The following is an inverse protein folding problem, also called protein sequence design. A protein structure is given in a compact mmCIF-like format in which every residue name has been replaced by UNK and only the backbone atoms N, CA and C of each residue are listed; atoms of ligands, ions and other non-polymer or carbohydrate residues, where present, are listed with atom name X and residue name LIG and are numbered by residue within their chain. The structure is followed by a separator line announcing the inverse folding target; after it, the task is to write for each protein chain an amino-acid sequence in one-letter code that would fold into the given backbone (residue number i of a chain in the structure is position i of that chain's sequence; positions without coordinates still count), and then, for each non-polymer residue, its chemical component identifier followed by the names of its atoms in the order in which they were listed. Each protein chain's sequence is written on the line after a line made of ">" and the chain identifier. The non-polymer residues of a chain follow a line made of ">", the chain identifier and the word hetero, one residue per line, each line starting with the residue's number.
data_IF_789608531528
#
_entry.id   IF_789608531528
#
_cell.length_a   1.000
_cell.length_b   1.000
_cell.length_c   1.000
_cell.angle_alpha   90.00
_cell.angle_beta   90.00
_cell.angle_gamma   90.00
#
_symmetry.space_group_name_H-M   'P 1'
#
loop_
_entity.id
_entity.type
_entity.pdbx_description
1 polymer ?
#
# COMPACT_ATOMS: atom_id res chain seq x y z
N UNK A 1 -0.86 -7.37 12.79
CA UNK A 1 0.16 -6.14 12.78
C UNK A 1 0.22 -5.38 11.56
N UNK A 2 0.30 -3.86 11.03
CA UNK A 2 0.71 -3.52 10.14
C UNK A 2 1.34 -3.07 10.15
N UNK A 3 3.29 -3.35 9.53
CA UNK A 3 4.29 -2.98 9.50
C UNK A 3 4.52 -1.53 8.60
N UNK A 4 4.69 -0.69 9.11
CA UNK A 4 5.37 0.79 8.41
C UNK A 4 6.59 1.10 8.01
N UNK A 5 7.61 0.53 8.35
CA UNK A 5 9.23 0.65 8.19
C UNK A 5 9.53 2.06 6.81
N UNK A 6 9.30 0.49 5.86
CA UNK A 6 9.30 1.16 4.55
C UNK A 6 8.73 2.32 4.11
N UNK A 7 7.43 2.54 4.34
CA UNK A 7 6.67 3.81 3.86
C UNK A 7 7.85 4.84 4.85
N UNK A 8 7.74 4.79 6.07
CA UNK A 8 8.44 5.76 6.86
C UNK A 8 9.66 6.31 6.78
N UNK A 9 10.96 5.26 5.89
CA UNK A 9 11.72 5.44 5.14
C UNK A 9 11.55 6.65 4.11
N UNK A 10 10.50 5.74 2.94
CA UNK A 10 10.06 6.92 1.73
C UNK A 10 9.62 8.15 2.30
N UNK A 11 9.10 8.50 3.61
CA UNK A 11 8.73 9.62 3.72
C UNK A 11 10.20 10.69 4.10
N UNK A 12 10.98 9.93 4.51
CA UNK A 12 12.87 10.64 4.73
C UNK A 12 13.02 10.56 3.20
N UNK A 13 12.54 9.91 2.13
CA UNK A 13 12.98 10.72 0.74
C UNK A 13 13.85 8.99 0.51
N UNK A 14 13.85 7.73 0.73
CA UNK A 14 15.00 6.58 0.60
C UNK A 14 13.85 6.22 -0.92
N UNK A 15 15.11 6.08 -1.62
CA UNK A 15 14.23 5.26 -2.81
C UNK A 15 14.69 3.82 -3.00
N UNK A 16 13.89 3.20 -3.02
CA UNK A 16 13.58 1.55 -3.20
C UNK A 16 13.94 1.14 -4.89
N UNK A 17 15.03 0.42 -4.91
CA UNK A 17 14.96 -0.69 -6.22
C UNK A 17 14.45 -1.73 -6.05
N UNK A 18 13.77 -2.33 -7.16
CA UNK A 18 13.23 -3.57 -6.98
C UNK A 18 14.01 -4.45 -7.97
N UNK A 19 14.29 -3.85 -9.19
CA UNK A 19 15.69 -4.92 -10.02
C UNK A 19 16.80 -4.04 -10.77
N UNK A 20 18.21 -4.42 -10.46
CA UNK A 20 17.97 -6.06 -10.73
C UNK A 20 18.35 -6.92 -8.97
N UNK A 21 18.45 -5.58 -8.28
CA UNK A 21 18.83 -6.28 -7.11
C UNK A 21 17.63 -5.49 -6.00
N UNK A 22 17.10 -6.17 -4.91
CA UNK A 22 16.48 -4.88 -3.95
C UNK A 22 17.37 -4.28 -3.09
N UNK A 23 17.23 -2.92 -3.33
CA UNK A 23 18.32 -2.80 -2.31
C UNK A 23 17.26 -0.78 -1.60
N UNK A 24 17.57 -0.31 -0.74
CA UNK A 24 17.30 0.84 -0.46
C UNK A 24 18.98 1.79 -0.76
N UNK A 25 18.55 3.10 -1.26
CA UNK A 25 19.15 3.95 -1.00
C UNK A 25 18.97 5.11 -0.12
N UNK A 26 19.67 5.77 0.63
CA UNK A 26 19.33 6.79 1.74
C UNK A 26 19.78 8.49 0.65
N UNK A 27 19.11 9.64 1.40
CA UNK A 27 19.41 10.81 0.44
C UNK A 27 20.44 10.89 0.90
N UNK A 28 21.24 11.39 -0.22
CA UNK A 28 22.71 12.07 0.68
C UNK A 28 21.82 13.50 0.94
N UNK A 29 22.60 13.87 1.97
CA UNK A 29 22.56 15.08 3.15
C UNK A 29 21.40 15.05 3.94
N UNK A 30 20.87 13.81 4.19
CA UNK A 30 19.82 14.02 4.76
C UNK A 30 20.03 14.49 6.46
N UNK A 31 21.43 13.86 7.00
CA UNK A 31 21.96 14.28 8.01
C UNK A 31 22.04 16.19 8.42
N UNK A 32 21.91 16.78 6.82
CA UNK A 32 22.30 18.14 6.91
C UNK A 32 20.89 18.91 7.25
N UNK A 33 19.69 17.80 7.07
CA UNK A 33 17.96 18.61 7.06
C UNK A 33 17.85 18.42 8.51
N UNK A 34 17.36 19.36 9.26
CA UNK A 34 16.81 19.61 10.38
C UNK A 34 15.81 18.84 10.65
N UNK A 35 15.55 18.13 12.03
CA UNK A 35 15.15 17.35 12.54
C UNK A 35 13.46 17.13 12.96
N UNK A 36 12.75 18.21 12.83
CA UNK A 36 11.80 18.55 12.60
C UNK A 36 11.15 18.93 11.42
N UNK A 37 11.65 18.71 10.20
CA UNK A 37 11.61 18.79 9.07
C UNK A 37 11.26 17.20 8.62
N UNK A 38 12.13 16.35 8.79
CA UNK A 38 12.18 15.20 8.94
C UNK A 38 10.74 14.26 9.65
N UNK A 39 10.92 15.00 10.74
CA UNK A 39 9.63 14.11 11.61
C UNK A 39 8.20 14.76 10.78
N UNK A 40 7.98 16.45 10.12
CA UNK A 40 6.97 16.59 9.78
C UNK A 40 6.54 15.79 8.31
N UNK A 41 7.46 15.21 7.89
CA UNK A 41 7.29 14.64 6.27
C UNK A 41 6.85 13.26 7.07
N UNK A 42 6.93 12.79 7.90
CA UNK A 42 6.66 11.02 8.28
C UNK A 42 5.05 11.59 9.56
N UNK A 43 5.08 12.73 9.54
CA UNK A 43 3.43 12.71 10.39
C UNK A 43 2.77 13.09 8.96
N UNK A 44 3.24 13.40 7.75
CA UNK A 44 2.05 14.30 6.53
C UNK A 44 2.13 12.72 5.90
N UNK A 45 3.06 12.12 5.69
CA UNK A 45 2.79 10.80 4.94
C UNK A 45 1.67 9.69 5.91
N UNK A 46 1.80 9.66 7.05
CA UNK A 46 0.66 9.10 8.18
C UNK A 46 -0.39 9.72 7.85
N UNK A 47 -0.40 11.08 8.21
CA UNK A 47 -1.44 11.83 8.02
C UNK A 47 -2.83 11.08 6.86
N UNK A 48 -2.17 11.66 5.78
CA UNK A 48 -2.53 11.23 4.28
C UNK A 48 -3.08 9.88 4.38
N UNK A 49 -2.23 8.79 4.84
CA UNK A 49 -2.62 7.27 4.79
C UNK A 49 -3.66 7.23 6.15
N UNK A 50 -4.31 7.99 7.06
CA UNK A 50 -4.77 7.91 7.73
C UNK A 50 -6.39 8.00 7.41
N UNK A 51 -6.33 10.11 6.42
CA UNK A 51 -7.58 10.22 5.53
C UNK A 51 -7.63 9.23 4.48
N UNK A 52 -7.19 8.93 3.98
CA UNK A 52 -7.37 7.54 2.83
C UNK A 52 -7.64 6.49 3.32
N UNK A 53 -7.86 6.28 4.33
CA UNK A 53 -8.43 4.81 4.80
C UNK A 53 -9.99 5.75 5.71
N UNK A 54 -9.99 6.26 6.48
CA UNK A 54 -11.15 7.02 6.57
C UNK A 54 -11.96 7.41 5.56
N UNK A 55 -11.17 8.00 4.20
CA UNK A 55 -12.19 7.80 2.91
C UNK A 55 -13.11 6.34 2.86
N UNK A 56 -12.17 5.25 2.19
CA UNK A 56 -12.71 4.05 2.10
C UNK A 56 -13.40 3.40 3.68
N UNK A 57 -13.70 3.52 4.37
CA UNK A 57 -14.49 3.43 5.51
C UNK A 57 -15.46 4.20 5.69
N UNK A 58 -15.49 5.22 5.33
CA UNK A 58 -16.66 6.08 5.19
C UNK A 58 -17.82 5.21 3.75
N UNK A 59 -16.94 5.40 2.62
CA UNK A 59 -17.66 4.51 1.54
C UNK A 59 -18.52 3.03 1.83
N UNK A 60 -17.59 2.60 3.15
CA UNK A 60 -17.88 1.31 3.36
C UNK A 60 -19.22 1.43 4.71
N UNK A 61 -19.75 2.50 4.73
CA UNK A 61 -20.42 2.99 6.17
C UNK A 61 -19.79 1.98 7.69
N UNK A 62 -18.26 2.07 7.36
CA UNK A 62 -17.70 1.19 8.56
C UNK A 62 -17.07 2.61 9.38
N UNK A 63 -17.54 2.84 11.12
CA UNK A 63 -16.89 3.80 11.68
C UNK A 63 -15.48 3.26 12.63
N UNK A 64 -15.17 2.12 12.60
CA UNK A 64 -14.23 1.20 13.48
C UNK A 64 -13.16 0.27 12.31
N UNK A 65 -11.92 0.50 12.23
CA UNK A 65 -10.73 -0.11 11.25
C UNK A 65 -11.32 -1.77 11.70
N UNK A 66 -11.35 -1.67 12.99
CA UNK A 66 -11.21 -3.50 13.64
C UNK A 66 -11.92 -4.07 13.06
N UNK A 67 -13.25 -3.42 12.64
CA UNK A 67 -14.71 -4.16 12.08
C UNK A 67 -13.61 -4.38 10.19
N UNK A 68 -13.32 -3.98 9.86
CA UNK A 68 -12.07 -4.20 8.21
C UNK A 68 -12.05 -5.53 8.45
N UNK A 69 -11.77 -6.14 9.88
CA UNK A 69 -11.05 -7.71 9.76
C UNK A 69 -11.99 -8.64 9.49
N UNK A 70 -11.49 -8.92 8.11
CA UNK A 70 -12.63 -10.53 7.53
C UNK A 70 -13.78 -9.74 7.40
N UNK A 71 -13.75 -8.62 6.74
CA UNK A 71 -15.00 -8.19 5.74
C UNK A 71 -14.19 -8.74 4.24
N UNK A 72 -14.32 -9.61 3.78
CA UNK A 72 -14.41 -10.38 2.62
C UNK A 72 -15.76 -10.31 1.64
N UNK A 73 -17.02 -9.92 2.22
CA UNK A 73 -18.08 -9.64 1.34
C UNK A 73 -18.10 -8.44 0.59
N UNK A 74 -17.17 -7.47 0.57
CA UNK A 74 -17.21 -6.58 -0.47
C UNK A 74 -15.47 -6.35 -1.27
N UNK A 75 -15.04 -7.39 -1.21
CA UNK A 75 -13.53 -7.72 -1.69
C UNK A 75 -13.97 -8.08 -3.21
N UNK A 76 -13.10 -7.75 -3.86
CA UNK A 76 -13.24 -7.80 -5.13
C UNK A 76 -11.94 -8.38 -5.48
N UNK A 77 -11.71 -9.86 -5.82
CA UNK A 77 -10.47 -10.79 -5.77
C UNK A 77 -10.38 -10.97 -7.80
N UNK A 78 -8.90 -10.68 -7.97
CA UNK A 78 -9.25 -10.45 -9.76
C UNK A 78 -9.23 -12.36 -10.02
N UNK A 79 -9.16 -13.09 -9.63
CA UNK A 79 -9.25 -14.15 -9.78
C UNK A 79 -11.16 -14.57 -10.36
N UNK A 80 -11.52 -14.05 -9.25
CA UNK A 80 -13.22 -14.30 -9.45
C UNK A 80 -13.85 -13.58 -10.43
N UNK A 81 -13.23 -12.19 -10.57
CA UNK A 81 -13.35 -11.47 -11.53
C UNK A 81 -13.15 -12.33 -13.33
N UNK A 82 -12.13 -12.62 -13.22
CA UNK A 82 -11.35 -12.81 -14.76
C UNK A 82 -12.21 -14.65 -14.86
N UNK A 83 -12.41 -15.35 -14.10
CA UNK A 83 -12.88 -16.51 -14.36
C UNK A 83 -14.48 -16.54 -14.37
N UNK A 84 -15.43 -15.79 -14.01
CA UNK A 84 -17.00 -14.84 -14.53
C UNK A 84 -16.82 -14.08 -15.63
N UNK A 85 -15.61 -13.86 -16.31
CA UNK A 85 -15.47 -12.92 -17.47
C UNK A 85 -15.12 -13.08 -18.59
N UNK A 86 -14.24 -14.47 -18.00
CA UNK A 86 -13.37 -14.75 -19.52
C UNK A 86 -12.72 -16.34 -19.14
N UNK A 87 -13.15 -17.04 -17.73
CA UNK A 87 -13.28 -18.40 -18.10
C UNK A 87 -14.19 -19.84 -19.08
N UNK A 88 -14.98 -18.96 -19.15
CA UNK A 88 -16.08 -19.64 -20.06
C UNK A 88 -15.58 -19.53 -21.96
N UNK A 89 -14.59 -18.34 -22.45
CA UNK A 89 -13.73 -17.89 -23.60
C UNK A 89 -12.88 -18.37 -23.47
N UNK A 90 -11.40 -18.53 -22.65
CA UNK A 90 -10.43 -19.12 -22.53
C UNK A 90 -10.15 -20.05 -21.73
N UNK A 91 -11.17 -21.56 -21.93
CA UNK A 91 -10.39 -22.53 -21.01
C UNK A 91 -8.96 -23.33 -20.67
N UNK A 92 -8.03 -22.29 -21.29
CA UNK A 92 -7.05 -23.39 -21.40
C UNK A 92 -5.77 -22.36 -21.34
N UNK A 93 -5.64 -21.54 -20.63
CA UNK A 93 -4.92 -20.41 -19.82
C UNK A 93 -3.59 -21.39 -18.94
N UNK A 94 -2.52 -21.09 -19.35
CA UNK A 94 -1.30 -21.04 -18.23
C UNK A 94 -1.31 -19.97 -17.77
N UNK A 95 -1.53 -19.82 -16.40
CA UNK A 95 -1.49 -18.50 -15.66
C UNK A 95 0.19 -18.19 -16.17
N UNK A 96 -0.44 -16.64 -17.02
CA UNK A 96 0.90 -15.91 -16.68
C UNK A 96 1.26 -15.29 -15.39
N UNK A 97 2.07 -16.32 -14.76
CA UNK A 97 2.75 -16.15 -12.84
C UNK A 97 3.45 -14.18 -13.39
N UNK A 98 2.87 -13.53 -13.35
CA UNK A 98 3.53 -12.07 -12.98
C UNK A 98 4.76 -12.27 -12.06
#
# INVERSE_FOLDING_TARGET
>A
MTAVDLPLLIALGVRLYEEPEKFLVLPEGLENIPVPILAQRIVNLMGAWHSQLLEVMGAMGIREARRLRGETGRAIFFEEVDEDTFGKLFKNREAVSL
#
